data_IF_817123992880
#
_entry.id   IF_817123992880
#
_cell.length_a   1.000
_cell.length_b   1.000
_cell.length_c   1.000
_cell.angle_alpha   90.00
_cell.angle_beta   90.00
_cell.angle_gamma   90.00
#
_symmetry.space_group_name_H-M   'P 1'
#
loop_
_entity.id
_entity.type
_entity.pdbx_description
1 polymer ?
#
# COMPACT_ATOMS: atom_id res chain seq x y z
N UNK A 1 5.45 -9.62 -12.49
CA UNK A 1 4.81 -10.01 -11.80
C UNK A 1 5.47 -11.21 -10.51
N UNK A 2 6.01 -11.98 -11.58
CA UNK A 2 6.90 -13.17 -10.58
C UNK A 2 7.80 -12.47 -9.61
N UNK A 3 9.00 -12.11 -9.92
CA UNK A 3 9.76 -11.28 -8.69
C UNK A 3 8.71 -10.65 -7.74
N UNK A 4 7.71 -10.01 -7.61
CA UNK A 4 7.09 -9.70 -7.09
C UNK A 4 6.30 -10.17 -6.05
N UNK A 5 5.90 -11.75 -6.93
CA UNK A 5 5.28 -12.34 -6.02
C UNK A 5 5.96 -13.64 -4.98
N UNK A 6 7.15 -13.68 -5.80
CA UNK A 6 8.19 -14.17 -4.70
C UNK A 6 8.51 -13.73 -3.14
N UNK A 7 8.63 -12.02 -3.75
CA UNK A 7 9.00 -11.16 -2.83
C UNK A 7 7.50 -10.85 -1.65
N UNK A 8 6.29 -11.61 -2.01
CA UNK A 8 5.08 -11.43 -1.33
C UNK A 8 5.10 -12.89 -0.54
N UNK A 9 5.62 -14.04 -0.60
CA UNK A 9 5.79 -15.37 0.18
C UNK A 9 6.03 -15.59 1.46
N UNK A 10 7.07 -14.11 1.96
CA UNK A 10 6.83 -14.02 3.19
C UNK A 10 6.10 -13.81 4.45
N UNK A 11 5.15 -13.23 3.24
CA UNK A 11 3.95 -12.79 3.94
C UNK A 11 1.98 -13.59 3.93
N UNK A 12 2.91 -14.97 3.16
CA UNK A 12 1.62 -15.68 2.85
C UNK A 12 0.57 -15.72 4.13
N UNK A 13 1.33 -16.33 4.99
CA UNK A 13 0.56 -16.59 6.91
C UNK A 13 -0.63 -14.91 6.64
N UNK A 14 -0.19 -13.77 6.89
CA UNK A 14 -0.87 -12.53 6.90
C UNK A 14 -2.14 -12.45 6.44
N UNK A 15 -1.35 -12.93 4.69
CA UNK A 15 -2.49 -12.82 3.21
C UNK A 15 -3.82 -13.65 3.69
N UNK A 16 -3.30 -14.60 3.82
CA UNK A 16 -4.41 -15.72 4.66
C UNK A 16 -5.33 -15.38 5.78
N UNK A 17 -4.70 -15.33 6.78
CA UNK A 17 -5.27 -15.02 7.95
C UNK A 17 -5.93 -13.58 8.18
N UNK A 18 -4.96 -12.29 7.76
CA UNK A 18 -5.93 -10.83 7.80
C UNK A 18 -6.92 -10.79 6.61
N UNK A 19 -6.17 -11.01 5.23
CA UNK A 19 -7.23 -10.94 4.09
C UNK A 19 -7.68 -11.83 3.83
N UNK A 20 -8.12 -13.44 4.03
CA UNK A 20 -8.72 -14.35 3.81
C UNK A 20 -8.46 -14.56 2.14
N UNK A 21 -7.21 -14.37 1.56
CA UNK A 21 -6.72 -15.08 0.56
C UNK A 21 -6.34 -16.77 0.10
N UNK A 22 -6.59 -17.10 -0.44
CA UNK A 22 -6.55 -18.81 -0.59
C UNK A 22 -4.74 -18.51 -0.64
N UNK A 23 -4.64 -19.94 0.16
CA UNK A 23 -2.95 -20.81 -0.29
C UNK A 23 -2.83 -20.57 -1.52
N UNK A 24 -3.26 -20.66 -2.28
CA UNK A 24 -3.41 -20.91 -3.41
C UNK A 24 -2.60 -19.74 -4.45
N UNK A 25 -3.64 -18.49 -3.93
CA UNK A 25 -3.52 -17.25 -4.33
C UNK A 25 -2.08 -16.44 -3.56
N UNK A 26 -1.92 -16.75 -2.71
CA UNK A 26 -1.05 -16.01 -2.17
C UNK A 26 0.14 -16.36 -2.63
N UNK A 27 0.84 -17.52 -3.26
CA UNK A 27 1.95 -17.82 -4.14
C UNK A 27 1.99 -16.95 -5.62
N UNK A 28 1.01 -16.15 -6.21
CA UNK A 28 1.29 -15.65 -7.20
C UNK A 28 0.35 -14.07 -7.00
N UNK A 29 0.08 -13.51 -5.85
CA UNK A 29 -0.74 -12.78 -5.51
C UNK A 29 -0.84 -11.08 -6.87
N UNK A 30 0.27 -10.98 -6.86
CA UNK A 30 0.90 -9.46 -7.83
C UNK A 30 0.14 -9.88 -9.29
N UNK A 31 0.38 -12.03 -9.98
CA UNK A 31 -0.09 -12.00 -10.65
C UNK A 31 -1.78 -12.00 -11.16
N UNK A 32 -2.33 -12.78 -9.90
CA UNK A 32 -3.34 -12.04 -9.93
C UNK A 32 -3.99 -10.99 -10.31
N UNK A 33 -3.37 -9.77 -9.20
CA UNK A 33 -3.97 -8.68 -9.58
C UNK A 33 -3.71 -8.05 -10.41
N UNK A 34 -2.46 -8.09 -11.43
CA UNK A 34 -2.45 -8.04 -12.78
C UNK A 34 -3.49 -8.62 -14.09
N UNK A 35 -3.68 -10.09 -13.56
CA UNK A 35 -4.90 -10.50 -13.93
C UNK A 35 -6.17 -9.74 -13.80
N UNK A 36 -6.49 -9.62 -12.92
CA UNK A 36 -7.93 -9.43 -12.11
C UNK A 36 -7.85 -7.89 -13.32
N UNK A 37 -6.77 -6.98 -13.09
CA UNK A 37 -6.89 -5.94 -13.85
C UNK A 37 -6.99 -5.62 -15.37
N UNK A 38 -6.06 -6.35 -15.84
CA UNK A 38 -6.30 -6.94 -17.29
C UNK A 38 -7.77 -7.16 -17.77
N UNK A 39 -8.37 -7.89 -17.20
CA UNK A 39 -9.62 -8.52 -17.79
C UNK A 39 -10.82 -7.30 -17.05
N UNK A 40 -10.32 -6.69 -16.54
CA UNK A 40 -11.41 -5.23 -16.55
C UNK A 40 -11.99 -4.88 -17.93
N UNK A 41 -13.31 -4.91 -17.79
CA UNK A 41 -13.92 -4.02 -19.17
C UNK A 41 -13.54 -2.83 -19.48
N UNK A 42 -13.28 -2.30 -20.93
CA UNK A 42 -12.50 -0.88 -21.34
C UNK A 42 -13.32 -0.01 -20.43
N UNK A 43 -14.38 -0.01 -20.17
CA UNK A 43 -15.05 1.65 -19.87
C UNK A 43 -14.58 1.57 -18.51
N UNK A 44 -14.75 0.22 -17.59
CA UNK A 44 -14.05 0.55 -16.14
C UNK A 44 -12.59 1.08 -16.45
N UNK A 45 -11.36 0.71 -17.23
CA UNK A 45 -10.20 0.84 -17.25
C UNK A 45 -10.24 2.44 -17.61
N UNK A 46 -11.59 2.80 -18.64
CA UNK A 46 -11.78 4.45 -18.82
C UNK A 46 -11.64 5.26 -17.62
N UNK A 47 -12.66 4.80 -17.15
CA UNK A 47 -12.67 5.56 -15.81
C UNK A 47 -11.80 5.87 -14.55
N UNK A 48 -11.34 4.49 -14.33
CA UNK A 48 -10.01 4.36 -13.07
C UNK A 48 -8.46 5.53 -14.27
N UNK A 49 -8.09 5.83 -15.30
CA UNK A 49 -7.73 6.65 -16.00
C UNK A 49 -7.76 7.80 -15.81
N UNK A 50 -9.37 8.04 -15.74
CA UNK A 50 -9.61 9.42 -15.90
C UNK A 50 -10.20 9.62 -14.33
N UNK A 51 -10.18 8.76 -13.34
CA UNK A 51 -10.55 9.36 -12.01
C UNK A 51 -9.91 10.25 -11.29
N UNK A 52 -8.57 10.98 -11.87
CA UNK A 52 -8.22 12.27 -11.55
C UNK A 52 -7.33 12.72 -12.29
N UNK A 53 -6.86 13.90 -12.36
CA UNK A 53 -5.97 15.31 -13.55
C UNK A 53 -4.63 14.13 -13.71
N UNK A 54 -4.06 13.62 -12.54
CA UNK A 54 -2.60 12.92 -13.03
C UNK A 54 -2.74 11.49 -13.36
N UNK A 55 -2.21 11.37 -14.72
CA UNK A 55 -2.52 9.90 -16.05
C UNK A 55 -1.68 8.74 -15.12
N UNK A 56 -2.36 8.10 -15.27
CA UNK A 56 -1.76 6.47 -14.71
C UNK A 56 0.15 6.22 -15.36
N UNK A 57 0.52 6.58 -16.32
CA UNK A 57 2.17 6.71 -16.63
C UNK A 57 2.86 7.52 -15.66
N UNK A 58 2.26 8.51 -15.55
CA UNK A 58 3.15 9.31 -14.64
C UNK A 58 3.08 9.07 -13.32
N UNK A 59 1.79 8.23 -12.98
CA UNK A 59 1.72 8.01 -11.39
C UNK A 59 2.55 6.45 -11.65
N UNK A 60 2.39 5.51 -12.31
CA UNK A 60 3.61 4.37 -12.72
C UNK A 60 4.92 5.06 -12.85
N UNK A 61 5.42 5.60 -13.44
CA UNK A 61 6.55 6.39 -13.13
C UNK A 61 7.59 7.09 -12.09
N UNK A 62 6.37 7.43 -11.20
CA UNK A 62 6.73 8.25 -9.70
C UNK A 62 6.71 6.93 -9.19
N UNK A 63 6.43 5.82 -9.34
CA UNK A 63 6.46 4.35 -8.72
C UNK A 63 8.10 3.93 -8.64
N UNK A 64 7.98 4.15 -10.52
CA UNK A 64 9.63 3.27 -10.82
C UNK A 64 10.60 4.07 -9.95
N UNK A 65 10.58 5.63 -10.12
CA UNK A 65 11.65 5.77 -9.36
C UNK A 65 11.57 5.82 -8.16
N UNK A 66 10.55 5.76 -7.15
CA UNK A 66 10.83 5.23 -5.86
C UNK A 66 10.99 3.60 -5.69
N UNK A 67 10.60 2.94 -6.36
CA UNK A 67 11.83 1.85 -6.41
C UNK A 67 13.19 2.08 -6.15
N UNK A 68 13.31 2.24 -7.51
CA UNK A 68 15.17 3.09 -7.60
C UNK A 68 15.51 3.72 -7.16
N UNK A 69 14.98 4.51 -6.15
CA UNK A 69 15.45 4.90 -4.74
C UNK A 69 15.47 3.81 -3.24
N UNK A 70 14.09 3.16 -3.71
CA UNK A 70 14.36 2.27 -2.50
C UNK A 70 15.91 1.07 -2.83
N UNK A 71 16.05 0.75 -3.94
CA UNK A 71 17.02 0.25 -4.21
C UNK A 71 18.19 0.56 -4.27
N UNK A 72 18.48 1.78 -4.25
CA UNK A 72 19.58 2.47 -4.00
C UNK A 72 20.34 2.70 -2.69
N UNK A 73 19.04 2.75 -1.62
CA UNK A 73 19.09 3.09 -0.36
C UNK A 73 19.50 1.52 0.68
N UNK A 74 18.90 1.31 0.36
CA UNK A 74 18.80 -0.48 0.71
C UNK A 74 20.03 -1.20 0.62
N UNK A 75 21.25 -0.60 -0.52
CA UNK A 75 22.69 -0.81 -0.88
C UNK A 75 23.42 0.12 -0.47
N UNK A 76 23.27 1.30 0.23
CA UNK A 76 23.89 2.41 0.41
C UNK A 76 24.43 1.64 2.30
N UNK A 77 25.56 2.29 2.61
CA UNK A 77 25.96 2.09 4.06
C UNK A 77 24.78 2.70 5.30
N UNK A 78 24.12 2.19 5.89
CA UNK A 78 23.24 2.34 6.79
C UNK A 78 23.98 2.96 8.02
N UNK A 79 22.48 4.53 6.92
CA UNK A 79 22.87 6.21 8.24
C UNK A 79 21.46 6.00 8.65
N UNK A 80 21.53 6.37 9.95
CA UNK A 80 20.08 6.72 11.07
C UNK A 80 19.16 7.76 10.17
N UNK A 81 20.07 8.97 8.97
CA UNK A 81 19.15 10.05 8.57
C UNK A 81 18.82 9.66 7.49
N UNK A 82 19.60 8.29 6.53
CA UNK A 82 18.88 7.57 5.19
C UNK A 82 17.75 7.04 5.53
N UNK A 83 17.65 6.26 6.87
CA UNK A 83 16.95 4.97 7.20
C UNK A 83 15.40 6.14 7.49
N UNK A 84 15.71 7.27 8.26
CA UNK A 84 14.16 8.07 8.67
C UNK A 84 13.89 8.34 7.30
N UNK A 85 14.55 9.46 6.41
CA UNK A 85 13.88 9.75 5.16
C UNK A 85 13.25 8.59 4.32
N UNK A 86 13.98 7.51 4.38
CA UNK A 86 13.33 6.28 3.79
C UNK A 86 11.70 5.74 4.22
N UNK A 87 11.96 5.38 5.83
CA UNK A 87 10.45 5.52 6.12
C UNK A 87 9.29 6.46 5.84
N UNK A 88 9.90 7.92 6.03
CA UNK A 88 8.88 9.24 6.02
C UNK A 88 8.56 8.93 4.13
N UNK A 89 9.70 8.81 3.13
CA UNK A 89 8.96 8.47 1.76
C UNK A 89 8.18 7.32 1.48
N UNK A 90 8.29 5.97 1.91
CA UNK A 90 8.00 4.75 1.99
C UNK A 90 6.18 5.02 2.67
N UNK A 91 6.18 5.75 3.73
CA UNK A 91 4.95 5.79 4.00
C UNK A 91 4.20 6.78 3.36
N UNK A 92 4.65 8.19 3.25
CA UNK A 92 3.92 8.60 2.02
C UNK A 92 3.15 8.32 0.41
N UNK A 93 4.02 7.25 0.23
CA UNK A 93 3.81 7.06 -1.45
C UNK A 93 2.78 5.70 -0.87
N UNK A 94 2.88 4.57 -0.03
CA UNK A 94 2.16 3.51 0.26
C UNK A 94 1.14 4.04 0.25
N UNK A 95 0.90 4.80 1.99
CA UNK A 95 -0.80 5.41 2.25
C UNK A 95 -0.90 6.90 1.64
N UNK A 96 -0.32 7.60 2.06
CA UNK A 96 -1.04 9.11 1.49
C UNK A 96 -1.22 8.80 0.04
N UNK A 97 -0.18 8.56 -0.98
CA UNK A 97 -0.25 8.95 -2.35
C UNK A 97 -0.80 7.96 -3.20
N UNK A 98 -0.95 6.19 -2.67
CA UNK A 98 -1.78 5.56 -3.74
C UNK A 98 -2.71 5.24 -2.74
N UNK A 99 -3.18 5.55 -1.53
CA UNK A 99 -5.04 5.28 -1.02
C UNK A 99 -5.69 5.50 -2.30
N UNK A 100 -5.67 7.20 -2.55
CA UNK A 100 -6.51 7.87 -2.82
C UNK A 100 -6.45 7.86 -4.78
N UNK A 101 -5.27 7.62 -5.26
CA UNK A 101 -4.66 7.83 -6.52
C UNK A 101 -4.73 6.09 -6.96
N UNK A 102 -4.81 5.05 -6.29
CA UNK A 102 -5.22 3.68 -7.14
C UNK A 102 -5.92 3.17 -6.14
N UNK A 103 -5.78 2.89 -4.73
CA UNK A 103 -6.50 2.02 -3.98
C UNK A 103 -8.02 2.49 -4.06
N UNK A 104 -8.50 3.53 -3.27
CA UNK A 104 -9.75 3.82 -3.84
C UNK A 104 -10.76 3.99 -5.30
N UNK A 105 -9.81 3.98 -6.40
CA UNK A 105 -10.52 3.79 -7.32
C UNK A 105 -10.47 2.46 -7.97
N UNK A 106 -9.40 1.93 -7.52
CA UNK A 106 -9.31 0.60 -8.39
C UNK A 106 -11.00 -0.55 -7.96
N UNK A 107 -10.43 -0.37 -6.55
CA UNK A 107 -11.72 -1.42 -5.38
C UNK A 107 -13.05 -0.90 -6.12
N UNK A 108 -13.29 0.17 -6.80
CA UNK A 108 -14.79 0.26 -7.25
C UNK A 108 -15.02 -0.49 -8.42
N UNK A 109 -14.34 -0.99 -9.08
CA UNK A 109 -14.35 -1.74 -10.32
C UNK A 109 -13.76 -3.20 -10.53
N UNK A 110 -13.30 -3.84 -9.21
CA UNK A 110 -12.47 -4.92 -9.05
C UNK A 110 -13.95 -5.99 -9.02
N UNK A 111 -13.99 -7.19 -9.11
CA UNK A 111 -15.05 -7.93 -8.94
C UNK A 111 -15.11 -7.96 -6.97
N UNK A 112 -16.22 -8.36 -6.89
CA UNK A 112 -16.34 -8.66 -5.63
C UNK A 112 -16.10 -10.00 -4.64
N UNK A 113 -15.18 -10.27 -3.79
CA UNK A 113 -14.32 -11.61 -3.75
C UNK A 113 -13.22 -11.33 -4.32
N UNK A 114 -12.67 -10.72 -5.52
CA UNK A 114 -11.43 -10.73 -6.16
C UNK A 114 -10.49 -10.82 -4.57
N UNK A 115 -9.22 -11.40 -4.97
CA UNK A 115 -7.59 -10.93 -4.19
C UNK A 115 -7.18 -9.59 -4.57
N UNK A 116 -7.32 -8.63 -5.58
CA UNK A 116 -7.22 -7.53 -5.43
C UNK A 116 -8.38 -6.39 -4.67
N UNK A 117 -9.22 -7.07 -5.09
CA UNK A 117 -10.35 -5.89 -3.95
C UNK A 117 -10.26 -6.39 -2.52
N UNK A 118 -9.89 -7.74 -2.39
CA UNK A 118 -9.80 -7.62 -0.82
C UNK A 118 -8.23 -6.49 -0.52
N UNK A 119 -7.03 -7.02 -1.55
CA UNK A 119 -5.71 -5.88 -0.93
C UNK A 119 -6.55 -4.16 -0.48
N UNK A 120 -7.08 -3.71 -1.86
CA UNK A 120 -7.83 -2.38 -2.11
C UNK A 120 -8.65 -1.97 -0.50
N UNK A 121 -9.46 -2.68 -0.37
CA UNK A 121 -10.23 -2.57 1.17
C UNK A 121 -9.74 -2.94 2.28
N UNK A 122 -8.32 -3.64 2.17
CA UNK A 122 -7.58 -3.71 3.33
C UNK A 122 -6.40 -2.63 3.55
N UNK A 123 -5.94 -1.95 2.89
CA UNK A 123 -5.66 -0.82 2.52
C UNK A 123 -5.70 0.59 2.85
N UNK A 124 -7.21 0.63 2.64
CA UNK A 124 -8.21 1.65 2.81
C UNK A 124 -8.39 1.79 4.31
N UNK A 125 -8.68 1.07 4.61
CA UNK A 125 -9.64 0.76 6.05
C UNK A 125 -8.77 0.78 7.14
N UNK A 126 -9.63 0.95 8.37
CA UNK A 126 -8.83 0.93 9.42
C UNK A 126 -8.34 -0.69 9.83
N UNK A 127 -7.21 -0.88 10.37
CA UNK A 127 -6.22 0.32 10.72
C UNK A 127 -5.24 1.44 9.97
N UNK A 128 -5.22 0.95 8.69
CA UNK A 128 -4.26 1.59 7.72
C UNK A 128 -5.07 3.11 7.45
N UNK A 129 -5.99 3.09 7.70
CA UNK A 129 -6.24 4.31 7.21
C UNK A 129 -6.25 5.30 8.16
N UNK A 130 -6.65 4.92 9.33
CA UNK A 130 -6.31 5.53 10.65
C UNK A 130 -4.48 5.90 10.68
N UNK A 131 -3.67 5.17 10.53
CA UNK A 131 -2.33 5.65 10.14
C UNK A 131 -1.79 6.31 8.98
N UNK A 132 -2.51 6.54 7.52
CA UNK A 132 -2.28 7.21 6.72
C UNK A 132 -2.66 8.60 6.81
N UNK A 133 -4.00 8.74 7.92
CA UNK A 133 -4.33 10.22 8.06
C UNK A 133 -3.23 10.48 9.32
N UNK A 134 -2.68 10.11 9.93
CA UNK A 134 -1.97 10.35 10.95
C UNK A 134 -0.50 10.91 10.17
N UNK A 135 -0.07 9.83 9.70
CA UNK A 135 1.16 10.62 8.23
C UNK A 135 1.02 11.72 7.85
N UNK A 136 -0.26 12.17 7.39
CA UNK A 136 -0.83 12.97 6.37
C UNK A 136 -0.98 14.21 7.16
N UNK A 137 -0.89 14.40 8.42
CA UNK A 137 -1.14 15.31 9.66
C UNK A 137 0.11 15.76 10.39
N UNK A 138 0.99 14.68 10.46
CA UNK A 138 2.12 14.63 11.42
C UNK A 138 2.02 14.24 13.08
N UNK A 139 1.37 13.56 13.07
CA UNK A 139 0.86 12.93 14.36
C UNK A 139 1.08 11.60 14.59
N UNK A 140 2.68 11.60 14.02
CA UNK A 140 3.49 10.36 14.40
C UNK A 140 4.61 10.42 15.16
N UNK A 141 5.24 9.53 15.37
CA UNK A 141 6.98 9.06 15.57
C UNK A 141 7.54 7.92 15.37
N UNK A 142 8.67 7.65 15.23
CA UNK A 142 9.40 6.42 15.88
C UNK A 142 8.87 6.30 17.45
N UNK A 143 8.71 4.77 17.64
CA UNK A 143 8.86 4.26 18.85
C UNK A 143 10.46 4.77 19.47
N UNK A 144 10.48 4.69 21.05
CA UNK A 144 11.79 5.16 21.23
C UNK A 144 13.16 3.96 21.42
N UNK A 145 12.54 2.59 21.47
CA UNK A 145 13.68 1.05 20.37
C UNK A 145 13.67 1.12 18.89
N UNK A 146 12.96 1.77 18.31
CA UNK A 146 13.08 1.89 16.59
C UNK A 146 12.20 0.50 16.27
N UNK A 147 11.28 0.00 17.25
CA UNK A 147 10.64 -1.57 17.03
C UNK A 147 9.12 -0.69 16.37
N UNK A 148 9.14 0.17 15.91
CA UNK A 148 7.70 0.73 15.27
C UNK A 148 7.43 2.30 15.03
N UNK A 149 6.02 2.44 14.89
CA UNK A 149 5.70 3.54 14.95
C UNK A 149 4.59 4.29 15.92
N UNK A 150 5.16 4.94 16.45
CA UNK A 150 3.69 5.82 17.46
C UNK A 150 2.63 6.35 16.89
N UNK A 151 1.80 6.45 16.68
CA UNK A 151 0.67 7.41 15.88
C UNK A 151 -0.56 7.66 16.73
N UNK A 152 -1.14 8.91 16.32
CA UNK A 152 -2.48 9.35 17.02
C UNK A 152 -3.79 9.70 16.06
N UNK A 153 -4.79 9.04 16.06
CA UNK A 153 -5.64 9.12 15.45
C UNK A 153 -6.99 9.30 16.36
N UNK A 154 -7.77 9.30 15.76
CA UNK A 154 -9.42 9.30 16.36
C UNK A 154 -9.57 7.55 15.98
N UNK A 155 -10.56 7.08 17.52
CA UNK A 155 -11.05 5.79 17.32
C UNK A 155 -11.98 5.94 16.83
N UNK A 156 -13.36 6.98 16.78
CA UNK A 156 -14.45 6.95 15.93
C UNK A 156 -14.28 7.82 14.34
N UNK A 157 -15.49 7.93 14.17
CA UNK A 157 -15.62 8.79 13.39
C UNK A 157 -16.28 10.20 13.49
N UNK A 158 -16.32 10.98 14.71
CA UNK A 158 -16.47 12.43 14.95
C UNK A 158 -15.45 12.87 14.88
N UNK A 159 -15.93 14.26 14.30
CA UNK A 159 -14.47 15.69 14.25
C UNK A 159 -13.96 15.95 15.16
N UNK A 160 -14.76 15.82 16.18
CA UNK A 160 -14.36 16.42 17.65
C UNK A 160 -13.87 15.03 18.81
N UNK A 161 -13.37 14.39 18.24
CA UNK A 161 -12.85 13.06 19.38
C UNK A 161 -11.69 13.26 19.52
N UNK A 162 -11.29 12.77 20.90
CA UNK A 162 -9.63 12.77 20.84
C UNK A 162 -9.04 12.55 19.91
N UNK A 163 -7.69 12.66 19.58
CA UNK A 163 -6.58 11.60 19.63
C UNK A 163 -6.16 10.51 20.42
N UNK A 164 -6.07 9.55 20.10
CA UNK A 164 -5.80 8.22 21.01
C UNK A 164 -4.50 7.79 20.32
N UNK A 165 -3.62 7.09 21.13
CA UNK A 165 -2.11 6.99 21.00
C UNK A 165 -2.46 5.20 20.51
N UNK A 166 -1.74 5.03 19.23
CA UNK A 166 -1.48 3.62 18.94
C UNK A 166 -0.52 3.23 18.38
N UNK A 167 -0.23 1.69 17.69
CA UNK A 167 1.49 1.44 17.36
C UNK A 167 0.87 1.05 16.62
N UNK A 168 2.27 0.82 15.50
CA UNK A 168 2.70 -0.33 14.42
C UNK A 168 4.08 -0.97 14.82
N UNK A 169 4.03 -2.12 14.56
CA UNK A 169 5.36 -2.84 14.41
C UNK A 169 5.86 -2.39 13.45
N UNK A 170 7.27 -2.80 13.22
CA UNK A 170 8.38 -3.10 12.03
C UNK A 170 7.56 -4.07 11.02
N UNK A 171 7.29 -4.90 11.72
CA UNK A 171 6.69 -6.04 10.93
C UNK A 171 5.33 -5.69 9.81
N UNK A 172 4.57 -5.59 11.03
CA UNK A 172 3.43 -5.22 9.84
C UNK A 172 3.43 -3.90 9.71
N UNK A 173 3.97 -2.75 9.57
CA UNK A 173 4.30 -1.67 8.94
C UNK A 173 4.94 -2.18 7.60
N UNK A 174 5.82 -3.65 7.60
CA UNK A 174 7.01 -3.75 6.50
C UNK A 174 5.67 -4.74 5.16
N UNK A 175 4.41 -5.59 5.98
CA UNK A 175 3.69 -6.25 5.50
C UNK A 175 2.89 -5.45 4.86
N UNK A 176 2.29 -3.97 5.65
CA UNK A 176 1.54 -2.93 4.69
C UNK A 176 2.14 -2.52 3.41
N UNK A 177 2.85 -2.00 4.14
CA UNK A 177 4.51 -0.97 2.75
C UNK A 177 4.71 -2.11 1.56
N UNK A 178 4.82 -3.98 1.51
CA UNK A 178 5.04 -4.19 0.94
C UNK A 178 4.18 -4.66 0.10
N UNK A 179 2.64 -5.46 0.64
CA UNK A 179 1.33 -5.09 0.34
C UNK A 179 0.34 -4.04 -1.14
N UNK A 180 1.03 -2.57 -0.38
CA UNK A 180 0.70 -1.67 -1.13
C UNK A 180 1.50 -1.32 -2.46
N UNK A 181 2.37 -1.61 -2.67
CA UNK A 181 3.70 -1.43 -3.91
C UNK A 181 2.94 -2.77 -4.34
N UNK A 182 3.37 -4.00 -4.25
CA UNK A 182 2.42 -5.19 -4.61
C UNK A 182 1.34 -4.62 -5.66
N UNK A 183 0.27 -4.22 -4.77
CA UNK A 183 -0.95 -4.21 -5.05
C UNK A 183 -1.12 -2.69 -6.66
N UNK A 184 -0.06 -1.58 -6.24
CA UNK A 184 -0.04 -0.51 -7.37
C UNK A 184 0.73 -1.14 -8.68
N UNK A 185 1.78 -1.91 -8.23
CA UNK A 185 2.86 -2.18 -9.53
C UNK A 185 2.16 -3.15 -10.60
N UNK A 186 1.46 -3.82 -9.75
CA UNK A 186 0.71 -4.74 -10.70
C UNK A 186 -0.38 -4.01 -11.19
N UNK A 187 -1.24 -3.18 -10.53
CA UNK A 187 -2.51 -2.31 -11.37
C UNK A 187 -1.77 -1.56 -12.32
N UNK A 188 -1.03 -0.60 -11.70
CA UNK A 188 -0.40 0.14 -13.04
C UNK A 188 0.35 -0.16 -14.37
N UNK A 189 0.93 -1.21 -13.70
CA UNK A 189 1.41 -2.24 -14.93
C UNK A 189 0.62 -2.45 -15.88
N UNK A 190 -0.59 -3.14 -15.93
CA UNK A 190 -1.63 -3.46 -16.69
C UNK A 190 -2.80 -2.35 -16.95
N UNK A 191 -2.78 -0.85 -16.27
CA UNK A 191 -3.25 0.34 -16.81
C UNK A 191 -2.19 1.02 -17.74
N UNK A 192 -1.43 1.32 -18.06
CA UNK A 192 -0.67 1.61 -18.28
C UNK A 192 -0.95 1.93 -19.98
#
# INVERSE_FOLDING_TARGET
MKNIDRQMEVWSEKLMTELKISKEDTSKLATIIASEVRWLPVEAKSEIKEATPVGIKHRYDELIAFQSWMDIVNNAASHPAVIRAQVITQNYICFVYLSESCFNVLRKHLPSGSSSKKCCNYLINNPIRAFRNAIAHSNWCYKDDFSGIRYWARKGSERDEPLVEFEVSLKDLGFWQALARCTAYAAYENLK
#
